data_IF_353223067968
#
_entry.id   IF_353223067968
#
_cell.length_a   1.000
_cell.length_b   1.000
_cell.length_c   1.000
_cell.angle_alpha   90.00
_cell.angle_beta   90.00
_cell.angle_gamma   90.00
#
_symmetry.space_group_name_H-M   'P 1'
#
loop_
_entity.id
_entity.type
_entity.pdbx_description
1 polymer ?
#
# COMPACT_ATOMS: atom_id res chain seq x y z
N UNK A 1 41.07 6.23 -18.80
CA UNK A 1 41.79 6.94 -17.64
C UNK A 1 41.22 5.77 -16.50
N UNK A 2 41.32 5.65 -15.32
CA UNK A 2 40.75 4.94 -14.44
C UNK A 2 41.14 5.84 -13.12
N UNK A 3 40.32 6.93 -12.86
CA UNK A 3 40.05 7.85 -11.41
C UNK A 3 40.06 7.02 -10.16
N UNK A 4 41.16 6.66 -9.49
CA UNK A 4 40.77 5.60 -8.13
C UNK A 4 40.58 7.13 -7.47
N UNK A 5 39.32 7.35 -6.90
CA UNK A 5 38.94 8.03 -5.81
C UNK A 5 39.03 6.74 -4.37
N UNK A 6 40.55 7.57 -3.75
CA UNK A 6 40.64 6.80 -2.54
C UNK A 6 39.61 7.61 -1.35
N UNK A 7 38.41 7.93 -1.39
CA UNK A 7 37.74 7.83 -0.59
C UNK A 7 37.57 7.54 0.57
N UNK A 8 37.71 7.25 1.84
CA UNK A 8 37.52 6.77 2.92
C UNK A 8 36.50 7.35 3.75
N UNK A 9 35.42 6.51 3.60
CA UNK A 9 34.23 7.36 4.57
C UNK A 9 33.98 5.70 5.88
N UNK A 10 34.59 6.69 6.94
CA UNK A 10 34.28 5.60 8.31
C UNK A 10 33.09 5.79 8.36
N UNK A 11 32.42 5.06 8.79
CA UNK A 11 31.66 4.32 9.71
C UNK A 11 31.76 4.02 11.11
N UNK A 12 30.90 4.38 12.04
CA UNK A 12 31.06 4.14 13.25
C UNK A 12 30.97 2.82 14.13
N UNK A 13 31.88 1.93 13.34
CA UNK A 13 32.13 1.01 13.91
C UNK A 13 33.36 -0.10 13.14
N UNK A 14 34.21 0.14 13.89
CA UNK A 14 36.20 -0.42 12.83
C UNK A 14 35.99 -1.61 12.32
N UNK A 15 35.67 -2.12 11.92
CA UNK A 15 35.71 -3.03 10.73
C UNK A 15 35.86 -3.07 9.45
N UNK A 16 36.74 -3.15 8.99
CA UNK A 16 37.32 -2.90 7.54
C UNK A 16 37.01 -4.08 6.62
N UNK A 17 35.48 -4.05 5.77
CA UNK A 17 35.34 -4.43 4.99
C UNK A 17 36.19 -4.01 3.64
N UNK A 18 36.64 -4.88 2.96
CA UNK A 18 36.95 -4.10 1.42
C UNK A 18 36.12 -4.06 0.19
N UNK A 19 35.48 -3.07 0.55
CA UNK A 19 34.40 -2.79 -0.62
C UNK A 19 34.75 -1.74 -1.40
N UNK A 20 34.55 -2.09 -3.02
CA UNK A 20 35.46 -0.87 -3.79
C UNK A 20 34.01 -0.35 -3.99
N UNK A 21 33.91 0.93 -4.09
CA UNK A 21 32.78 1.76 -4.11
C UNK A 21 32.82 2.10 -5.79
N UNK A 22 31.62 1.44 -6.13
CA UNK A 22 31.76 1.83 -7.92
C UNK A 22 30.68 3.21 -8.16
N UNK A 23 31.55 3.84 -8.69
CA UNK A 23 31.14 5.60 -9.14
C UNK A 23 29.97 5.56 -9.49
N UNK A 24 29.22 6.90 -8.66
CA UNK A 24 27.90 6.98 -9.43
C UNK A 24 27.35 6.80 -11.12
N UNK A 25 28.65 6.41 -11.68
CA UNK A 25 28.54 7.01 -13.59
C UNK A 25 29.35 5.73 -13.74
N UNK A 26 29.61 4.70 -13.01
CA UNK A 26 29.98 3.37 -13.41
C UNK A 26 28.94 2.26 -13.59
N UNK A 27 29.25 2.01 -15.34
CA UNK A 27 27.59 1.21 -15.43
C UNK A 27 28.09 0.02 -15.53
N UNK A 28 27.25 -0.85 -15.01
CA UNK A 28 27.19 -2.44 -14.45
C UNK A 28 27.55 -2.65 -16.11
N UNK A 29 27.73 -4.23 -15.60
CA UNK A 29 27.92 -5.14 -16.66
C UNK A 29 27.40 -4.62 -17.87
N UNK A 30 25.79 -4.92 -17.81
CA UNK A 30 24.73 -4.93 -18.38
C UNK A 30 24.42 -4.27 -18.78
N UNK A 31 24.02 -3.06 -18.53
CA UNK A 31 24.42 -1.53 -19.17
C UNK A 31 25.40 -0.77 -20.37
N UNK A 32 26.97 -1.70 -20.04
CA UNK A 32 27.52 -1.42 -20.87
C UNK A 32 27.89 -2.37 -21.80
N UNK A 33 27.03 -3.31 -22.22
CA UNK A 33 26.68 -4.05 -22.76
C UNK A 33 25.51 -3.38 -24.51
N UNK A 34 24.96 -3.38 -23.43
CA UNK A 34 23.55 -2.39 -23.95
C UNK A 34 24.11 -1.43 -24.68
N UNK A 35 24.86 -0.22 -24.27
CA UNK A 35 24.88 1.22 -24.76
C UNK A 35 26.01 0.87 -25.73
N UNK A 36 27.50 -0.14 -25.57
CA UNK A 36 27.62 -0.45 -26.94
C UNK A 36 27.35 -0.81 -28.12
N UNK A 37 26.30 -1.92 -28.28
CA UNK A 37 25.80 -3.02 -29.05
C UNK A 37 23.87 -2.32 -29.67
N UNK A 38 23.13 -1.90 -29.02
CA UNK A 38 21.91 -1.12 -28.82
C UNK A 38 21.48 -0.65 -30.27
N UNK A 39 22.72 0.51 -30.55
CA UNK A 39 22.45 1.03 -32.03
C UNK A 39 22.51 0.14 -33.06
N UNK A 40 24.06 -0.76 -32.42
CA UNK A 40 24.01 -1.65 -33.76
C UNK A 40 23.71 -2.74 -34.23
N UNK A 41 22.56 -3.20 -33.00
CA UNK A 41 21.60 -3.90 -33.36
C UNK A 41 20.16 -3.63 -34.29
N UNK A 42 20.57 -2.28 -33.89
CA UNK A 42 19.21 -1.31 -34.62
C UNK A 42 18.37 -0.59 -34.24
N UNK A 43 18.76 -0.21 -32.93
CA UNK A 43 18.24 0.72 -31.81
C UNK A 43 18.13 2.52 -33.01
N UNK A 44 16.87 3.49 -33.44
CA UNK A 44 15.83 3.07 -32.82
C UNK A 44 14.61 2.82 -33.18
N UNK A 45 14.37 1.29 -33.35
CA UNK A 45 13.61 0.26 -34.28
C UNK A 45 12.27 0.25 -33.04
N UNK A 46 11.14 0.38 -33.72
CA UNK A 46 9.83 0.40 -32.29
C UNK A 46 9.46 -1.30 -32.00
N UNK A 47 10.56 -2.39 -32.68
CA UNK A 47 10.82 -3.39 -32.34
C UNK A 47 11.06 -3.83 -31.21
N UNK A 48 12.55 -2.90 -30.88
CA UNK A 48 13.82 -3.36 -30.10
C UNK A 48 13.36 -2.58 -29.18
N UNK A 49 13.42 -3.05 -27.63
CA UNK A 49 12.83 -3.24 -26.75
C UNK A 49 14.13 -2.31 -25.63
N UNK A 50 13.79 -1.19 -25.06
CA UNK A 50 14.59 -1.05 -24.06
C UNK A 50 15.48 -1.43 -22.82
N UNK A 51 14.63 -2.72 -22.71
CA UNK A 51 15.37 -3.78 -21.91
C UNK A 51 16.71 -4.66 -22.68
N UNK A 52 16.15 -4.82 -24.50
CA UNK A 52 17.22 -5.59 -24.74
C UNK A 52 18.76 -5.48 -24.93
N UNK A 53 19.51 -6.18 -24.25
CA UNK A 53 20.47 -6.37 -24.16
C UNK A 53 21.47 -7.68 -24.60
N UNK A 54 21.69 -7.48 -26.38
CA UNK A 54 22.60 -8.10 -27.19
C UNK A 54 23.50 -7.93 -27.71
N UNK A 55 24.74 -8.38 -28.09
CA UNK A 55 25.62 -7.67 -28.75
C UNK A 55 27.08 -8.67 -29.17
N UNK A 56 28.35 -7.64 -29.13
CA UNK A 56 29.29 -8.73 -28.84
C UNK A 56 29.97 -7.62 -27.75
N UNK A 57 31.03 -8.56 -26.76
CA UNK A 57 31.68 -8.46 -25.82
C UNK A 57 32.82 -8.64 -25.96
N UNK A 58 33.89 -8.35 -25.57
CA UNK A 58 35.01 -8.42 -24.84
C UNK A 58 35.61 -9.01 -24.21
N UNK A 59 36.39 -9.94 -24.15
CA UNK A 59 36.95 -10.58 -22.87
C UNK A 59 38.27 -10.36 -22.96
N UNK A 60 39.32 -10.48 -22.32
CA UNK A 60 40.23 -11.20 -21.91
C UNK A 60 41.04 -12.07 -21.21
N UNK A 61 41.75 -12.79 -22.20
CA UNK A 61 42.66 -14.21 -21.85
C UNK A 61 43.32 -14.04 -20.67
N UNK A 62 42.74 -14.34 -19.36
CA UNK A 62 43.98 -14.21 -17.94
C UNK A 62 45.09 -14.46 -18.21
N UNK A 63 45.45 -15.64 -18.97
CA UNK A 63 46.59 -15.92 -19.32
C UNK A 63 47.69 -15.57 -20.04
N UNK A 64 46.73 -15.20 -21.24
CA UNK A 64 47.64 -14.81 -22.83
C UNK A 64 46.92 -13.27 -22.77
N UNK A 65 46.66 -12.74 -22.17
CA UNK A 65 46.08 -11.20 -22.14
C UNK A 65 45.79 -10.91 -23.69
N UNK A 66 45.04 -11.82 -24.62
CA UNK A 66 44.66 -11.56 -25.79
C UNK A 66 43.17 -11.29 -25.64
N UNK A 67 43.13 -10.78 -26.48
CA UNK A 67 41.40 -9.87 -26.34
C UNK A 67 40.56 -10.77 -27.04
N UNK A 68 39.57 -10.94 -26.90
CA UNK A 68 38.53 -12.01 -28.00
C UNK A 68 37.38 -11.16 -27.55
N UNK A 69 36.14 -12.00 -28.60
CA UNK A 69 34.82 -11.07 -28.74
C UNK A 69 34.03 -12.35 -28.61
N UNK A 70 32.89 -11.96 -28.14
CA UNK A 70 31.33 -13.03 -27.95
C UNK A 70 30.56 -11.96 -27.97
N UNK A 71 29.83 -13.17 -28.85
CA UNK A 71 28.29 -12.70 -28.91
C UNK A 71 27.26 -12.68 -27.52
N UNK A 72 27.15 -12.45 -27.06
CA UNK A 72 26.40 -12.42 -25.87
C UNK A 72 24.83 -11.33 -25.56
N UNK A 73 24.14 -12.30 -24.65
CA UNK A 73 22.98 -12.09 -24.16
C UNK A 73 23.09 -11.66 -22.64
N UNK A 74 22.83 -10.32 -22.62
CA UNK A 74 22.54 -9.89 -20.86
C UNK A 74 21.38 -10.24 -20.60
N UNK A 75 21.26 -11.05 -19.29
CA UNK A 75 20.27 -11.69 -18.78
C UNK A 75 19.83 -11.06 -16.97
N UNK A 76 20.71 -10.43 -16.87
CA UNK A 76 20.52 -9.91 -15.67
C UNK A 76 21.93 -8.84 -15.45
N UNK A 77 21.78 -7.85 -14.36
CA UNK A 77 23.24 -6.84 -14.01
C UNK A 77 24.42 -7.16 -13.74
N UNK A 78 24.51 -8.76 -13.51
CA UNK A 78 25.54 -9.27 -13.60
C UNK A 78 25.78 -10.68 -13.76
N UNK A 79 24.98 -10.91 -15.16
CA UNK A 79 24.81 -12.58 -15.96
C UNK A 79 24.62 -12.23 -17.02
N UNK A 80 25.58 -12.32 -18.11
CA UNK A 80 25.60 -13.03 -19.62
C UNK A 80 25.85 -14.34 -20.23
N UNK A 81 24.56 -14.60 -21.09
CA UNK A 81 24.74 -16.10 -21.98
C UNK A 81 25.37 -15.85 -23.29
N UNK A 82 26.36 -16.44 -23.35
CA UNK A 82 26.69 -17.02 -24.50
C UNK A 82 25.68 -17.38 -25.50
N UNK A 83 25.33 -16.70 -27.01
CA UNK A 83 24.74 -16.86 -28.21
C UNK A 83 24.80 -18.37 -28.79
N UNK A 84 26.71 -18.18 -28.56
CA UNK A 84 27.02 -19.95 -29.57
C UNK A 84 28.35 -20.23 -28.57
N UNK A 85 27.33 -20.85 -27.47
CA UNK A 85 28.24 -21.98 -26.97
C UNK A 85 29.84 -20.99 -26.62
N UNK A 86 30.24 -19.74 -26.38
CA UNK A 86 31.51 -19.58 -25.88
C UNK A 86 32.53 -19.58 -26.90
N UNK A 87 31.91 -19.93 -28.62
CA UNK A 87 32.89 -19.27 -29.48
C UNK A 87 33.46 -18.34 -29.95
N UNK A 88 35.24 -17.99 -29.64
CA UNK A 88 35.83 -16.73 -29.78
C UNK A 88 35.59 -16.66 -31.22
N UNK A 89 35.50 -15.28 -31.49
CA UNK A 89 34.92 -14.45 -32.63
C UNK A 89 36.70 -13.36 -32.43
N UNK A 90 37.47 -12.84 -33.80
CA UNK A 90 38.54 -12.23 -34.10
C UNK A 90 38.59 -10.79 -33.64
N UNK A 91 37.44 -10.54 -34.49
CA UNK A 91 37.15 -8.91 -34.19
C UNK A 91 35.22 -9.00 -33.72
N UNK A 92 34.76 -7.52 -33.51
CA UNK A 92 33.87 -7.12 -32.99
C UNK A 92 32.78 -7.57 -33.68
N UNK A 93 32.99 -7.72 -35.09
CA UNK A 93 31.80 -7.63 -36.03
C UNK A 93 31.70 -9.18 -36.15
N UNK A 94 32.53 -10.03 -35.82
CA UNK A 94 31.94 -11.36 -36.49
C UNK A 94 30.97 -11.93 -35.29
N UNK A 95 31.42 -11.26 -34.03
CA UNK A 95 30.39 -11.68 -32.74
C UNK A 95 29.21 -11.11 -33.04
N UNK A 96 28.95 -9.93 -33.43
CA UNK A 96 27.97 -8.96 -33.55
C UNK A 96 27.22 -9.46 -34.48
N UNK A 97 27.51 -9.88 -35.42
CA UNK A 97 26.38 -10.24 -36.66
C UNK A 97 25.92 -12.42 -36.26
N UNK A 98 26.70 -12.84 -35.44
CA UNK A 98 25.91 -13.89 -34.32
C UNK A 98 24.52 -13.40 -33.65
N UNK A 99 25.37 -12.28 -32.97
CA UNK A 99 23.83 -11.55 -32.29
C UNK A 99 22.92 -10.89 -32.13
N UNK A 100 23.04 -10.59 -34.41
CA UNK A 100 22.12 -9.86 -35.14
C UNK A 100 21.24 -11.09 -35.47
N UNK A 101 21.69 -11.83 -36.00
CA UNK A 101 21.00 -13.44 -36.26
C UNK A 101 20.20 -13.88 -35.59
N UNK A 102 20.64 -13.94 -34.38
CA UNK A 102 19.52 -14.27 -33.00
C UNK A 102 18.50 -13.22 -32.83
N UNK A 103 19.41 -11.98 -32.57
CA UNK A 103 18.08 -10.58 -32.35
C UNK A 103 17.16 -10.59 -33.49
N UNK A 104 17.13 -10.88 -34.61
CA UNK A 104 16.32 -10.80 -35.55
C UNK A 104 15.67 -12.14 -35.65
N UNK A 105 15.76 -13.23 -34.85
CA UNK A 105 14.69 -14.44 -34.63
C UNK A 105 13.65 -13.70 -33.67
N UNK A 106 14.38 -13.11 -32.64
CA UNK A 106 13.33 -12.37 -31.82
C UNK A 106 12.46 -10.98 -32.13
N UNK A 107 12.80 -10.67 -32.78
CA UNK A 107 11.92 -9.59 -33.76
C UNK A 107 11.17 -9.67 -34.39
N UNK A 108 11.25 -10.85 -35.47
CA UNK A 108 10.58 -11.79 -36.32
C UNK A 108 9.12 -12.25 -35.46
N UNK A 109 9.49 -12.87 -34.21
CA UNK A 109 8.23 -13.49 -33.29
C UNK A 109 7.18 -12.27 -33.15
N UNK A 110 8.13 -10.98 -32.82
CA UNK A 110 7.45 -9.89 -32.18
C UNK A 110 6.58 -8.99 -33.24
N UNK A 111 6.84 -9.33 -34.71
CA UNK A 111 6.59 -8.81 -35.72
C UNK A 111 4.81 -9.93 -35.76
N UNK A 112 5.46 -10.96 -35.85
CA UNK A 112 4.24 -12.42 -35.72
C UNK A 112 3.23 -12.12 -34.57
N UNK A 113 3.25 -11.44 -33.46
CA UNK A 113 2.75 -11.67 -32.38
C UNK A 113 1.77 -10.17 -32.45
N UNK A 114 2.38 -9.54 -33.27
CA UNK A 114 1.33 -7.96 -33.50
C UNK A 114 0.47 -8.05 -34.83
N UNK A 115 -0.76 -8.60 -34.20
CA UNK A 115 -2.06 -8.55 -34.95
C UNK A 115 -2.26 -6.64 -34.65
N UNK A 116 -2.87 -5.71 -35.27
CA UNK A 116 -3.32 -4.73 -36.03
C UNK A 116 -4.09 -4.52 -34.51
N UNK A 117 -3.73 -3.13 -33.90
CA UNK A 117 -4.53 -2.50 -32.40
C UNK A 117 -4.86 -3.47 -31.60
N UNK A 118 -4.20 -3.52 -30.69
CA UNK A 118 -4.44 -3.19 -29.06
C UNK A 118 -2.76 -2.89 -28.50
N UNK A 119 -2.15 -1.66 -29.14
CA UNK A 119 -1.61 -1.23 -27.53
C UNK A 119 -2.23 -1.47 -25.87
N UNK A 120 -2.05 -2.35 -25.61
CA UNK A 120 -2.42 -2.21 -23.87
C UNK A 120 -1.62 -1.15 -24.00
N UNK A 121 -2.34 -0.09 -23.90
CA UNK A 121 -2.32 1.12 -22.90
C UNK A 121 -1.96 0.69 -21.39
N UNK A 122 -1.06 0.89 -21.07
CA UNK A 122 -0.58 0.78 -19.56
C UNK A 122 -1.78 2.03 -18.58
N UNK A 123 -2.93 1.25 -18.63
CA UNK A 123 -3.87 2.21 -17.97
C UNK A 123 -3.17 3.31 -16.92
N UNK A 124 -2.86 4.40 -16.82
CA UNK A 124 -1.84 4.94 -15.30
C UNK A 124 -3.19 4.25 -14.24
N UNK A 125 -2.31 4.47 -13.10
CA UNK A 125 -3.62 4.20 -12.50
C UNK A 125 -4.57 5.35 -11.83
N UNK A 126 -5.49 5.01 -11.81
CA UNK A 126 -6.31 6.47 -11.49
C UNK A 126 -5.61 7.55 -10.45
N UNK A 127 -5.34 8.83 -11.64
CA UNK A 127 -5.25 9.63 -10.40
C UNK A 127 -5.92 10.19 -9.58
N UNK A 128 -5.22 9.64 -8.39
CA UNK A 128 -6.43 9.71 -7.10
C UNK A 128 -7.23 11.27 -7.38
N UNK A 129 -8.08 11.33 -6.57
CA UNK A 129 -8.64 13.30 -6.75
C UNK A 129 -7.90 13.77 -6.20
N UNK A 130 -8.05 15.37 -6.73
CA UNK A 130 -7.23 16.20 -5.50
C UNK A 130 -8.25 16.94 -4.99
N UNK A 131 -7.91 17.33 -3.60
CA UNK A 131 -8.70 18.58 -2.99
C UNK A 131 -9.30 19.19 -3.13
N UNK A 132 -9.17 19.58 -4.57
CA UNK A 132 -9.61 20.94 -5.16
C UNK A 132 -10.27 20.41 -6.02
N UNK A 133 -10.61 19.60 -6.86
CA UNK A 133 -11.50 19.27 -7.51
C UNK A 133 -12.92 19.37 -7.56
N UNK A 134 -13.64 19.74 -8.14
CA UNK A 134 -15.56 19.64 -8.35
C UNK A 134 -16.11 18.35 -7.75
N UNK A 135 -16.86 18.45 -7.35
CA UNK A 135 -17.49 17.12 -6.20
C UNK A 135 -16.94 15.94 -5.78
N UNK A 136 -15.57 16.86 -5.13
CA UNK A 136 -14.75 15.38 -3.99
C UNK A 136 -15.24 15.42 -2.87
N UNK A 137 -16.52 16.59 -2.30
CA UNK A 137 -17.73 16.22 -1.74
C UNK A 137 -18.96 16.75 -2.03
N UNK A 138 -19.79 16.03 -1.70
CA UNK A 138 -21.31 15.93 -2.06
C UNK A 138 -21.92 15.60 -0.61
N UNK A 139 -22.84 16.36 -0.03
CA UNK A 139 -23.38 15.77 1.50
C UNK A 139 -23.66 17.83 1.94
N UNK A 140 -24.05 17.07 3.23
CA UNK A 140 -24.66 18.25 4.55
C UNK A 140 -23.40 19.19 4.80
N UNK A 141 -23.58 20.71 4.39
CA UNK A 141 -22.35 21.33 4.53
C UNK A 141 -22.49 21.80 6.35
N UNK A 142 -21.29 21.87 7.29
CA UNK A 142 -20.65 21.92 8.10
C UNK A 142 -20.12 23.00 8.22
N UNK A 143 -19.26 23.76 7.58
CA UNK A 143 -18.79 25.01 7.96
C UNK A 143 -19.34 26.56 6.88
N UNK A 144 -19.66 26.85 7.91
CA UNK A 144 -19.94 28.30 7.07
C UNK A 144 -18.49 29.06 6.47
N UNK A 145 -17.44 29.11 6.82
CA UNK A 145 -16.19 29.50 6.24
C UNK A 145 -14.87 28.46 6.30
N UNK A 146 -13.61 28.74 6.08
CA UNK A 146 -13.05 27.98 6.25
C UNK A 146 -12.22 28.06 7.75
N UNK A 147 -11.81 26.72 7.91
CA UNK A 147 -11.94 26.55 9.52
C UNK A 147 -9.97 26.42 9.83
N UNK A 148 -9.88 27.24 10.77
CA UNK A 148 -8.55 27.41 11.44
C UNK A 148 -8.49 26.20 12.15
N UNK A 149 -7.01 26.70 12.27
CA UNK A 149 -6.09 25.07 12.86
C UNK A 149 -6.93 25.30 14.84
N UNK A 150 -6.95 26.19 15.01
CA UNK A 150 -7.41 26.14 16.57
C UNK A 150 -8.78 25.26 16.55
N UNK A 151 -9.68 25.77 15.56
CA UNK A 151 -11.43 25.44 15.72
C UNK A 151 -11.25 23.59 15.01
N UNK A 152 -10.31 23.35 14.27
CA UNK A 152 -10.00 21.85 14.27
C UNK A 152 -10.02 21.37 15.24
N UNK A 153 -8.64 21.65 16.01
CA UNK A 153 -8.04 21.13 17.29
C UNK A 153 -8.82 21.03 18.18
N UNK A 154 -9.94 22.04 18.25
CA UNK A 154 -10.87 22.14 19.54
C UNK A 154 -12.32 21.10 19.22
N UNK A 155 -12.67 20.96 17.89
CA UNK A 155 -13.55 20.40 17.56
C UNK A 155 -13.03 18.62 17.67
N UNK A 156 -12.01 18.22 16.92
CA UNK A 156 -11.16 16.72 16.97
C UNK A 156 -10.66 16.36 18.02
N UNK A 157 -9.61 17.54 19.12
CA UNK A 157 -9.15 17.26 20.34
C UNK A 157 -7.75 16.32 19.84
N UNK A 158 -7.26 16.75 18.26
CA UNK A 158 -6.56 16.05 18.01
C UNK A 158 -4.97 16.47 19.06
N UNK A 159 -4.09 15.64 18.98
CA UNK A 159 -2.79 16.07 19.58
C UNK A 159 -2.24 17.63 19.06
N UNK A 160 -1.79 17.36 17.65
CA UNK A 160 -1.24 18.56 17.05
C UNK A 160 -1.83 18.58 15.51
N UNK A 161 -1.36 19.18 14.66
CA UNK A 161 -1.63 19.19 13.44
C UNK A 161 -0.23 19.47 12.84
N UNK A 162 0.79 19.35 11.88
CA UNK A 162 1.98 19.40 11.94
C UNK A 162 1.81 19.57 10.25
N UNK A 163 2.55 20.95 9.53
CA UNK A 163 2.83 20.86 8.31
C UNK A 163 4.18 20.78 7.42
N UNK A 164 4.11 20.29 6.34
CA UNK A 164 5.33 19.73 5.55
C UNK A 164 5.71 21.17 5.06
N UNK A 165 7.13 21.44 4.97
CA UNK A 165 8.06 22.69 4.58
C UNK A 165 7.53 23.29 3.31
N UNK A 166 6.79 22.29 2.26
CA UNK A 166 6.61 22.16 1.04
C UNK A 166 5.11 22.27 0.70
N UNK A 167 4.32 23.01 1.56
CA UNK A 167 2.92 23.05 1.66
C UNK A 167 2.88 24.61 1.62
N UNK A 168 2.04 24.90 0.69
CA UNK A 168 1.46 26.49 0.61
C UNK A 168 0.48 26.93 1.47
N UNK A 169 0.11 28.05 1.82
CA UNK A 169 -0.55 28.17 2.49
C UNK A 169 -2.73 27.88 2.11
N UNK A 170 -2.68 27.99 1.16
CA UNK A 170 -3.67 27.40 0.48
C UNK A 170 -3.88 26.79 0.22
N UNK A 171 -3.23 25.79 0.00
CA UNK A 171 -2.98 24.15 0.36
C UNK A 171 -3.35 23.81 1.48
N UNK A 172 -2.88 24.21 2.63
CA UNK A 172 -2.64 24.35 3.49
C UNK A 172 -4.69 24.31 4.23
N UNK A 173 -5.30 25.56 3.81
CA UNK A 173 -6.75 25.64 4.11
C UNK A 173 -7.35 24.36 3.86
N UNK A 174 -6.91 24.27 1.88
CA UNK A 174 -7.55 22.80 1.52
C UNK A 174 -7.64 21.72 1.82
N UNK A 175 -6.55 21.34 2.61
CA UNK A 175 -6.32 20.47 3.40
C UNK A 175 -7.20 20.34 4.63
N UNK A 176 -6.76 21.32 5.11
CA UNK A 176 -7.21 21.41 6.67
C UNK A 176 -9.33 21.24 6.69
N UNK A 177 -10.15 21.94 5.65
CA UNK A 177 -10.72 22.14 5.41
C UNK A 177 -11.72 20.80 4.67
N UNK A 178 -11.27 20.15 3.73
CA UNK A 178 -11.31 18.90 3.27
C UNK A 178 -11.11 17.59 4.70
N UNK A 179 -10.06 17.59 5.60
CA UNK A 179 -10.06 17.01 6.31
C UNK A 179 -10.96 16.87 7.44
N UNK A 180 -11.11 18.55 7.45
CA UNK A 180 -12.61 18.49 8.80
C UNK A 180 -13.77 18.20 8.48
N UNK A 181 -14.34 18.57 7.18
CA UNK A 181 -15.28 17.69 6.50
C UNK A 181 -15.63 16.71 6.71
N UNK A 182 -14.26 15.75 5.80
CA UNK A 182 -14.17 14.01 6.01
C UNK A 182 -14.26 13.66 7.73
N UNK A 183 -13.81 14.04 8.67
CA UNK A 183 -14.04 13.68 10.16
C UNK A 183 -15.24 13.72 10.52
N UNK A 184 -15.86 14.83 10.33
CA UNK A 184 -17.34 15.03 10.54
C UNK A 184 -17.90 14.03 10.08
N UNK A 185 -17.76 13.95 8.41
CA UNK A 185 -18.61 12.63 8.21
C UNK A 185 -18.00 10.96 8.70
N UNK A 186 -16.93 11.15 9.05
CA UNK A 186 -16.68 9.76 9.77
C UNK A 186 -17.09 9.72 11.00
N UNK A 187 -17.34 10.27 11.39
CA UNK A 187 -17.68 10.29 12.54
C UNK A 187 -19.13 10.17 12.98
N UNK A 188 -19.52 10.65 12.34
CA UNK A 188 -21.20 10.89 12.33
C UNK A 188 -21.71 9.36 11.30
N UNK A 189 -20.82 8.95 10.96
CA UNK A 189 -21.49 7.36 10.55
C UNK A 189 -21.02 6.40 11.29
N UNK A 190 -20.15 6.43 12.08
CA UNK A 190 -19.72 5.96 13.30
C UNK A 190 -20.68 5.95 14.31
N UNK A 191 -22.10 7.11 14.16
CA UNK A 191 -22.64 7.42 15.38
C UNK A 191 -22.10 7.96 16.36
N UNK A 192 -20.89 8.46 16.46
CA UNK A 192 -19.96 8.80 17.65
C UNK A 192 -19.25 10.22 17.59
N UNK A 193 -19.20 11.05 18.83
CA UNK A 193 -18.92 12.40 18.55
C UNK A 193 -17.39 12.66 17.96
N UNK A 194 -17.48 13.97 17.48
CA UNK A 194 -16.56 14.37 16.21
C UNK A 194 -15.39 14.20 17.23
N UNK A 195 -14.98 13.96 18.39
CA UNK A 195 -13.61 13.69 19.54
C UNK A 195 -13.64 12.43 19.11
N UNK A 196 -13.97 11.45 17.86
CA UNK A 196 -13.43 10.25 17.98
C UNK A 196 -12.37 10.36 16.59
N UNK A 197 -12.95 10.92 16.22
CA UNK A 197 -11.58 11.06 15.06
C UNK A 197 -10.41 11.26 15.10
N UNK A 198 -9.56 11.47 16.61
CA UNK A 198 -8.38 11.93 17.33
C UNK A 198 -8.54 10.17 18.01
N UNK A 199 -9.17 9.51 18.15
CA UNK A 199 -9.31 8.26 19.05
C UNK A 199 -9.41 9.16 20.72
N UNK A 200 -10.17 9.85 21.05
CA UNK A 200 -10.16 10.38 22.02
C UNK A 200 -8.48 11.57 22.17
N UNK A 201 -8.23 12.17 21.41
CA UNK A 201 -7.00 12.92 21.40
C UNK A 201 -6.03 12.22 21.25
N UNK A 202 -6.10 10.70 21.16
CA UNK A 202 -4.72 9.97 21.20
C UNK A 202 -4.15 10.36 19.73
N UNK A 203 -5.00 10.39 18.69
CA UNK A 203 -4.25 10.91 17.21
C UNK A 203 -3.47 12.50 17.14
N UNK A 204 -2.28 12.45 16.43
CA UNK A 204 -1.73 13.71 15.95
C UNK A 204 -2.22 13.57 14.48
N UNK A 205 -2.42 14.11 13.39
CA UNK A 205 -2.31 14.47 11.93
C UNK A 205 -0.84 15.37 11.44
N UNK A 206 -0.76 14.43 10.11
CA UNK A 206 0.73 15.45 9.56
C UNK A 206 0.16 15.46 7.85
N UNK A 207 0.20 16.95 7.35
CA UNK A 207 0.01 16.62 6.11
C UNK A 207 1.46 17.43 5.28
N UNK A 208 1.83 16.58 4.32
CA UNK A 208 3.06 16.32 3.35
C UNK A 208 3.98 16.97 3.83
N UNK A 209 4.46 16.39 4.92
CA UNK A 209 5.47 16.61 5.90
C UNK A 209 6.86 15.98 5.48
N UNK A 210 6.55 14.70 4.12
CA UNK A 210 7.58 14.68 3.70
C UNK A 210 8.07 14.93 2.43
N UNK A 211 8.92 15.42 2.02
CA UNK A 211 9.07 16.31 0.45
C UNK A 211 9.04 15.30 -0.63
N UNK A 212 9.52 15.82 -2.14
CA UNK A 212 9.59 15.45 -2.86
C UNK A 212 10.78 14.04 -3.38
N UNK A 213 10.40 12.58 -2.39
CA UNK A 213 11.27 11.63 -2.43
C UNK A 213 10.74 10.50 -1.63
N UNK A 214 9.98 10.90 -0.79
CA UNK A 214 9.79 9.25 0.42
C UNK A 214 8.61 8.84 -0.50
N UNK A 215 9.07 7.41 -0.96
CA UNK A 215 8.70 6.21 -2.30
C UNK A 215 7.33 6.24 -1.22
N UNK A 216 6.69 5.92 -2.56
CA UNK A 216 5.30 4.41 -2.48
C UNK A 216 4.00 5.26 -1.87
N UNK A 217 4.00 5.34 -0.78
CA UNK A 217 2.83 5.43 0.08
C UNK A 217 1.94 6.52 -0.12
N UNK A 218 0.80 6.40 -0.17
CA UNK A 218 -0.39 6.98 -0.56
C UNK A 218 -0.62 8.45 0.49
N UNK A 219 -1.26 7.25 1.92
CA UNK A 219 -0.83 8.07 3.06
C UNK A 219 -0.26 6.94 4.14
N UNK A 220 0.01 7.10 5.65
CA UNK A 220 0.56 5.94 6.35
C UNK A 220 0.28 6.66 8.21
N UNK A 221 -0.28 5.78 8.91
CA UNK A 221 -0.37 5.77 9.68
C UNK A 221 0.54 5.25 10.64
N UNK A 222 1.72 6.34 11.68
CA UNK A 222 2.75 5.64 12.15
C UNK A 222 2.07 5.38 13.45
N UNK A 223 2.19 4.27 14.40
CA UNK A 223 2.21 3.63 15.09
C UNK A 223 2.71 4.26 16.64
N UNK A 224 4.08 4.50 16.44
CA UNK A 224 4.94 5.13 17.60
C UNK A 224 4.70 6.53 18.17
N UNK A 225 4.12 7.17 16.73
CA UNK A 225 3.75 8.48 16.77
C UNK A 225 2.28 8.84 17.35
N UNK A 226 1.33 7.74 17.13
CA UNK A 226 0.14 8.06 16.95
C UNK A 226 -0.43 9.00 16.25
N UNK A 227 0.39 8.98 14.63
CA UNK A 227 0.08 9.97 13.69
C UNK A 227 -0.23 9.45 12.44
N UNK A 228 -1.57 10.52 11.61
CA UNK A 228 -1.84 9.87 10.48
C UNK A 228 -1.25 11.15 9.32
N UNK A 229 -0.48 10.47 8.89
CA UNK A 229 0.40 11.11 7.86
C UNK A 229 -0.50 11.33 6.23
N UNK A 230 -1.07 12.41 5.85
CA UNK A 230 -1.20 12.44 4.62
C UNK A 230 -0.52 13.06 3.66
N UNK A 231 -0.36 12.20 2.69
CA UNK A 231 0.78 13.16 1.33
C UNK A 231 -0.34 13.90 0.50
N UNK A 232 0.36 15.09 0.44
CA UNK A 232 0.14 16.09 -0.99
C UNK A 232 -0.97 15.69 -2.15
N UNK A 233 -0.80 14.40 -2.92
CA UNK A 233 -0.89 14.47 -3.97
C UNK A 233 -1.72 12.74 -3.61
N UNK A 234 -0.92 11.94 -3.26
CA UNK A 234 -2.04 10.59 -2.64
C UNK A 234 -2.68 10.66 -1.81
N UNK A 235 -2.84 11.28 -0.78
CA UNK A 235 -3.18 11.16 0.77
C UNK A 235 -4.84 11.30 0.48
N UNK A 236 -5.32 12.28 -0.57
CA UNK A 236 -6.94 11.96 -0.97
C UNK A 236 -7.29 10.57 -1.10
N UNK A 237 -8.65 10.23 -0.05
CA UNK A 237 -9.80 8.83 -0.66
C UNK A 237 -8.72 8.17 -0.23
N UNK A 238 -7.40 8.34 1.23
CA UNK A 238 -6.95 7.07 1.95
C UNK A 238 -7.45 7.53 3.31
N UNK A 239 -7.74 8.28 3.57
CA UNK A 239 -7.92 8.76 5.18
C UNK A 239 -9.11 7.82 5.60
N UNK A 240 -10.04 7.08 5.65
CA UNK A 240 -10.40 6.28 5.97
C UNK A 240 -9.71 4.97 6.19
N UNK A 241 -8.54 4.43 5.51
CA UNK A 241 -7.50 3.10 5.58
C UNK A 241 -6.61 3.69 6.57
N UNK A 242 -6.06 5.03 6.44
CA UNK A 242 -5.53 5.29 7.45
C UNK A 242 -5.87 5.28 9.25
N UNK A 243 -7.16 6.19 8.85
CA UNK A 243 -8.11 6.09 10.28
C UNK A 243 -8.31 4.30 11.02
N UNK A 244 -8.58 3.73 9.99
CA UNK A 244 -8.83 1.81 9.71
C UNK A 244 -7.71 1.45 10.80
N UNK A 245 -6.05 1.34 10.48
CA UNK A 245 -5.13 1.22 10.88
C UNK A 245 -5.11 2.21 12.38
N UNK A 246 -5.63 3.03 12.67
CA UNK A 246 -5.39 3.86 14.18
C UNK A 246 -6.33 3.23 14.45
N UNK A 247 -7.47 3.03 14.23
CA UNK A 247 -8.57 2.36 14.81
C UNK A 247 -8.29 0.99 15.75
N UNK A 248 -7.84 0.43 14.76
CA UNK A 248 -7.47 -1.22 15.10
C UNK A 248 -6.67 -1.35 16.03
N UNK A 249 -5.64 -0.11 16.17
CA UNK A 249 -4.04 -0.04 16.69
C UNK A 249 -5.12 0.49 18.29
N UNK A 250 -5.78 1.07 18.27
CA UNK A 250 -6.62 1.90 19.13
C UNK A 250 -7.39 0.61 20.36
N UNK A 251 -7.79 0.12 19.20
CA UNK A 251 -8.65 -1.57 20.00
C UNK A 251 -7.99 -2.31 20.57
N UNK A 252 -6.82 -2.40 19.99
CA UNK A 252 -5.72 -3.68 20.39
C UNK A 252 -5.40 -2.93 21.90
N UNK A 253 -5.08 -1.40 22.51
CA UNK A 253 -4.26 -1.15 23.11
C UNK A 253 -5.55 -1.34 24.21
N UNK A 254 -6.66 -0.71 24.04
CA UNK A 254 -8.10 -0.77 24.66
C UNK A 254 -8.07 -1.76 25.98
N UNK A 255 -7.98 -2.95 24.69
CA UNK A 255 -8.06 -4.75 24.73
C UNK A 255 -6.90 -5.08 25.87
N UNK A 256 -6.01 -4.33 25.55
CA UNK A 256 -4.82 -4.47 26.97
C UNK A 256 -3.54 -5.22 25.69
N UNK A 257 -4.17 -5.66 24.72
CA UNK A 257 -3.29 -6.91 23.50
C UNK A 257 -2.01 -6.87 24.30
N UNK A 258 -1.44 -7.98 23.69
CA UNK A 258 0.43 -8.14 23.34
C UNK A 258 0.71 -7.39 22.35
N UNK A 259 -0.12 -7.51 21.08
CA UNK A 259 0.49 -7.17 19.99
C UNK A 259 0.01 -5.19 19.74
N UNK A 260 0.47 -5.24 18.77
CA UNK A 260 0.45 -3.72 18.19
C UNK A 260 -1.18 -3.12 17.80
N UNK A 261 -1.47 -4.27 16.86
CA UNK A 261 -2.76 -3.91 16.35
C UNK A 261 -3.96 -5.29 17.00
N UNK A 262 -5.51 -4.82 17.04
CA UNK A 262 -6.42 -5.99 17.33
C UNK A 262 -6.34 -7.22 16.23
N UNK A 263 -6.55 -6.74 15.11
CA UNK A 263 -6.48 -8.25 14.21
C UNK A 263 -5.58 -8.71 14.25
N UNK A 264 -4.33 -8.84 14.69
CA UNK A 264 -3.05 -9.89 14.99
C UNK A 264 -3.15 -10.30 16.31
N UNK A 265 -4.21 -10.18 16.99
CA UNK A 265 -5.13 -10.81 18.40
C UNK A 265 -5.85 -11.88 17.52
N UNK A 266 -6.54 -12.14 16.46
CA UNK A 266 -6.86 -13.00 15.95
C UNK A 266 -7.12 -14.03 14.78
N UNK A 267 -5.90 -13.12 14.12
CA UNK A 267 -5.29 -13.58 12.26
C UNK A 267 -3.82 -14.02 12.86
N UNK A 268 -3.65 -15.04 12.58
CA UNK A 268 -2.19 -15.17 12.00
C UNK A 268 -2.06 -15.88 10.29
N UNK A 269 -0.68 -15.56 9.86
CA UNK A 269 -0.19 -15.35 9.01
C UNK A 269 0.74 -16.63 8.71
N UNK A 270 0.49 -17.60 7.77
CA UNK A 270 1.31 -18.87 7.87
C UNK A 270 2.17 -18.83 6.70
N UNK A 271 3.28 -18.92 6.42
CA UNK A 271 4.05 -18.54 4.90
C UNK A 271 4.04 -17.95 4.23
N UNK A 272 3.16 -16.54 4.90
CA UNK A 272 3.14 -15.67 3.60
C UNK A 272 1.92 -15.90 2.89
N UNK A 273 0.97 -16.66 2.57
CA UNK A 273 0.17 -16.97 1.80
C UNK A 273 -1.07 -17.96 2.10
N UNK A 274 -1.27 -18.02 3.87
CA UNK A 274 -2.52 -18.60 4.34
C UNK A 274 -2.60 -17.56 5.36
N UNK A 275 -4.34 -17.49 5.51
CA UNK A 275 -4.82 -17.09 7.15
C UNK A 275 -5.22 -17.88 7.98
N UNK A 276 -5.14 -17.64 9.22
CA UNK A 276 -6.14 -18.70 9.88
C UNK A 276 -6.64 -17.50 11.22
N UNK A 277 -7.89 -17.86 11.87
CA UNK A 277 -8.18 -17.42 12.79
C UNK A 277 -7.86 -18.31 14.01
N UNK A 278 -7.28 -17.35 15.00
CA UNK A 278 -7.07 -17.79 16.64
C UNK A 278 -8.18 -17.77 17.80
N UNK A 279 -8.82 -19.15 18.06
CA UNK A 279 -9.46 -19.01 19.64
C UNK A 279 -9.03 -18.19 20.24
N UNK A 280 -8.78 -17.08 20.73
CA UNK A 280 -7.41 -16.05 21.52
C UNK A 280 -8.01 -16.71 22.94
N UNK A 281 -6.93 -16.39 23.55
CA UNK A 281 -6.57 -16.42 25.10
C UNK A 281 -6.94 -14.74 25.81
N UNK A 282 -8.04 -14.01 24.27
CA UNK A 282 -8.10 -12.98 25.11
C UNK A 282 -9.57 -13.06 25.91
N UNK A 283 -10.42 -12.68 27.07
CA UNK A 283 -11.83 -12.76 27.30
C UNK A 283 -12.62 -12.35 26.64
N UNK A 284 -12.82 -12.74 25.05
CA UNK A 284 -13.68 -12.54 24.27
C UNK A 284 -15.21 -12.68 24.91
N UNK A 285 -15.13 -13.77 25.60
CA UNK A 285 -16.38 -14.14 26.23
C UNK A 285 -17.02 -13.17 27.32
N UNK A 286 -16.04 -11.81 27.90
CA UNK A 286 -16.59 -11.27 28.34
C UNK A 286 -17.18 -9.50 27.74
N UNK A 287 -16.57 -9.56 26.32
CA UNK A 287 -17.31 -8.44 25.77
C UNK A 287 -17.66 -8.60 24.09
N UNK A 288 -19.50 -8.13 24.11
CA UNK A 288 -20.08 -8.76 22.97
C UNK A 288 -19.43 -7.66 21.73
N UNK A 289 -18.57 -6.91 22.03
CA UNK A 289 -17.91 -5.92 20.64
C UNK A 289 -16.96 -6.78 20.41
N UNK A 290 -15.74 -7.20 20.99
CA UNK A 290 -14.78 -8.27 20.97
C UNK A 290 -15.21 -10.12 20.08
N UNK A 291 -16.36 -10.30 20.50
CA UNK A 291 -17.29 -11.26 19.85
C UNK A 291 -17.97 -10.87 18.44
N UNK A 292 -18.16 -9.38 18.22
CA UNK A 292 -18.81 -8.99 16.73
C UNK A 292 -17.67 -9.14 16.53
N UNK A 293 -16.39 -8.53 16.68
CA UNK A 293 -15.11 -8.01 16.05
C UNK A 293 -14.28 -9.73 15.65
N UNK A 294 -14.74 -10.61 16.28
CA UNK A 294 -13.99 -11.79 15.87
C UNK A 294 -14.84 -12.95 14.54
N UNK A 295 -16.49 -12.16 14.84
CA UNK A 295 -17.32 -12.58 13.45
C UNK A 295 -17.09 -11.90 12.39
N UNK A 296 -16.71 -10.53 12.48
CA UNK A 296 -16.39 -9.93 11.56
C UNK A 296 -14.99 -10.19 10.85
N UNK A 297 -13.82 -10.32 11.17
CA UNK A 297 -12.96 -10.89 10.69
C UNK A 297 -12.60 -12.67 10.58
N UNK A 298 -13.94 -12.98 10.70
CA UNK A 298 -14.27 -14.72 10.46
C UNK A 298 -15.15 -14.66 8.76
N UNK A 299 -15.46 -13.22 8.97
CA UNK A 299 -16.42 -13.05 7.82
C UNK A 299 -15.65 -12.38 6.55
N UNK A 300 -14.40 -11.83 7.26
CA UNK A 300 -13.25 -11.54 6.21
C UNK A 300 -12.57 -12.37 5.56
N UNK A 301 -12.52 -13.27 6.16
CA UNK A 301 -11.27 -14.50 5.99
C UNK A 301 -12.43 -15.97 5.03
N UNK A 302 -13.05 -15.69 5.54
CA UNK A 302 -13.64 -17.28 5.28
C UNK A 302 -15.40 -16.72 4.77
N UNK A 303 -15.89 -17.92 4.38
CA UNK A 303 -17.15 -18.25 3.79
C UNK A 303 -17.73 -19.15 3.74
N UNK A 304 -19.33 -19.09 4.12
CA UNK A 304 -19.97 -20.73 4.38
C UNK A 304 -20.80 -20.73 3.02
N UNK A 305 -19.94 -21.22 1.83
CA UNK A 305 -20.92 -21.71 0.41
C UNK A 305 -21.18 -22.52 0.73
N UNK A 306 -22.69 -22.71 0.45
CA UNK A 306 -23.27 -23.92 0.45
C UNK A 306 -23.81 -24.90 -0.68
N UNK A 307 -22.94 -24.61 -1.45
CA UNK A 307 -22.75 -25.29 -2.64
C UNK A 307 -21.81 -26.75 -2.34
N UNK A 308 -21.20 -27.05 -1.42
CA UNK A 308 -20.36 -28.14 -1.05
C UNK A 308 -21.35 -28.51 -0.42
N UNK A 309 -21.98 -29.71 -0.91
CA UNK A 309 -22.83 -31.01 -0.05
C UNK A 309 -21.81 -31.57 0.00
N UNK A 310 -21.48 -31.64 1.19
CA UNK A 310 -20.39 -32.71 2.07
C UNK A 310 -20.66 -32.71 3.34
N UNK A 311 -21.12 -33.57 4.11
CA UNK A 311 -21.19 -33.24 5.60
C UNK A 311 -20.18 -33.06 6.22
N UNK A 312 -19.34 -32.39 5.81
CA UNK A 312 -18.15 -31.77 6.75
C UNK A 312 -18.10 -30.31 6.24
N UNK A 313 -18.81 -29.73 7.59
CA UNK A 313 -18.85 -28.09 7.45
C UNK A 313 -17.00 -27.74 7.51
N UNK A 314 -16.55 -27.56 6.36
CA UNK A 314 -15.09 -26.85 6.33
C UNK A 314 -15.70 -25.36 6.02
N UNK A 315 -15.24 -24.68 6.79
CA UNK A 315 -14.80 -23.01 6.35
C UNK A 315 -13.81 -22.74 5.27
N UNK A 316 -14.34 -22.67 4.00
CA UNK A 316 -13.78 -22.25 3.10
C UNK A 316 -13.17 -20.82 2.76
N UNK A 317 -11.51 -20.30 2.45
CA UNK A 317 -11.47 -19.09 1.89
C UNK A 317 -12.40 -18.55 1.86
N UNK A 318 -12.65 -16.84 1.75
CA UNK A 318 -13.49 -16.01 1.24
C UNK A 318 -12.63 -15.61 -0.13
N UNK A 319 -13.39 -14.85 -1.11
CA UNK A 319 -12.85 -14.37 -2.24
C UNK A 319 -12.00 -13.14 -2.09
N UNK A 320 -12.36 -12.33 -1.21
CA UNK A 320 -11.38 -11.54 -0.57
C UNK A 320 -9.94 -11.78 -0.42
N UNK A 321 -9.81 -12.62 0.92
CA UNK A 321 -8.95 -13.77 1.37
C UNK A 321 -8.17 -14.06 0.15
N UNK A 322 -8.77 -15.13 -0.73
CA UNK A 322 -8.15 -15.85 -1.97
C UNK A 322 -7.00 -14.24 -2.84
N UNK A 323 -8.42 -13.68 -3.07
CA UNK A 323 -7.46 -12.13 -3.70
C UNK A 323 -5.97 -11.95 -3.00
N UNK A 324 -6.31 -11.62 -2.01
CA UNK A 324 -5.33 -11.16 -0.85
C UNK A 324 -3.83 -11.82 -1.18
N UNK A 325 -4.30 -13.56 -1.39
CA UNK A 325 -2.82 -14.56 -1.37
C UNK A 325 -1.95 -14.16 -2.55
N UNK A 326 -3.05 -13.48 -3.81
CA UNK A 326 -2.91 -13.87 -4.70
C UNK A 326 -1.99 -12.36 -5.43
N UNK A 327 -2.35 -11.60 -4.93
CA UNK A 327 -1.91 -9.76 -4.99
C UNK A 327 -0.14 -10.20 -4.25
N UNK A 328 -0.28 -11.30 -3.19
CA UNK A 328 1.18 -11.14 -2.34
C UNK A 328 2.00 -11.87 -3.58
N UNK A 329 1.74 -12.66 -4.27
CA UNK A 329 2.56 -13.24 -5.21
C UNK A 329 3.53 -12.96 -5.61
N UNK A 330 4.70 -13.48 -5.35
CA UNK A 330 6.29 -12.46 -5.66
C UNK A 330 6.16 -11.49 -5.16
N UNK A 331 5.76 -11.08 -3.70
CA UNK A 331 6.01 -10.25 -2.72
C UNK A 331 7.33 -10.65 -2.32
N UNK A 332 8.27 -9.97 -1.66
CA UNK A 332 9.28 -10.10 -0.47
C UNK A 332 8.37 -10.52 0.70
N UNK A 333 7.92 -9.52 1.21
CA UNK A 333 6.55 -9.81 2.05
C UNK A 333 5.05 -9.30 1.47
N UNK A 334 4.26 -10.11 2.58
CA UNK A 334 3.24 -10.00 2.93
C UNK A 334 2.80 -8.80 2.99
N UNK A 335 1.61 -7.83 1.76
CA UNK A 335 1.18 -7.18 2.45
C UNK A 335 -0.26 -6.86 2.18
N UNK A 336 -0.87 -7.32 1.06
CA UNK A 336 -2.20 -7.85 0.92
C UNK A 336 -2.92 -9.10 1.77
N UNK A 337 -2.43 -10.16 2.36
CA UNK A 337 -2.79 -10.36 3.21
C UNK A 337 -2.27 -10.29 4.71
N UNK A 338 -2.12 -9.34 5.06
CA UNK A 338 -1.82 -8.87 6.58
C UNK A 338 -3.11 -8.40 7.35
N UNK A 339 -3.42 -8.88 8.41
CA UNK A 339 -4.44 -8.62 9.21
C UNK A 339 -5.39 -7.20 8.97
N UNK A 340 -3.83 -6.27 9.36
CA UNK A 340 -4.08 -5.00 9.54
C UNK A 340 -4.63 -4.34 7.95
N UNK A 341 -3.99 -4.65 7.25
CA UNK A 341 -4.51 -4.59 5.79
C UNK A 341 -5.60 -4.06 5.21
N UNK A 342 -5.89 -5.72 5.45
CA UNK A 342 -7.81 -6.53 5.18
C UNK A 342 -8.72 -5.40 5.80
N UNK A 343 -8.16 -5.22 6.86
CA UNK A 343 -9.19 -4.34 8.07
C UNK A 343 -9.47 -3.12 7.69
N UNK A 344 -8.26 -2.45 7.30
CA UNK A 344 -8.24 -0.74 6.45
C UNK A 344 -9.36 -1.05 5.53
N UNK A 345 -8.72 -1.69 4.49
CA UNK A 345 -9.32 -2.03 3.29
C UNK A 345 -11.10 -2.19 3.72
N UNK A 346 -11.47 -3.40 4.60
CA UNK A 346 -13.01 -3.14 4.86
C UNK A 346 -13.93 -2.39 5.23
N UNK A 347 -12.54 -1.44 6.15
CA UNK A 347 -12.96 -0.34 6.36
C UNK A 347 -13.41 0.77 5.54
N UNK A 348 -12.64 1.03 4.62
CA UNK A 348 -13.05 1.68 3.73
C UNK A 348 -14.38 1.51 2.66
N UNK A 349 -14.89 0.33 2.79
CA UNK A 349 -15.78 -0.48 1.58
C UNK A 349 -17.10 -0.15 3.01
N UNK A 350 -17.03 -0.30 3.89
CA UNK A 350 -18.38 0.30 4.41
C UNK A 350 -18.06 2.16 4.62
N UNK A 351 -17.41 2.35 4.94
CA UNK A 351 -17.30 4.22 4.75
C UNK A 351 -17.57 4.41 3.44
N UNK A 352 -17.61 3.87 2.27
CA UNK A 352 -17.72 3.61 0.84
C UNK A 352 -19.26 3.73 1.06
N UNK A 353 -19.87 2.43 1.27
CA UNK A 353 -20.48 1.85 1.13
C UNK A 353 -22.33 2.66 2.04
N UNK A 354 -21.65 3.19 3.29
CA UNK A 354 -22.62 4.23 3.93
C UNK A 354 -22.55 5.96 2.98
N UNK A 355 -21.76 5.98 2.62
CA UNK A 355 -21.98 7.48 2.11
C UNK A 355 -23.06 7.50 1.19
N UNK A 356 -22.52 6.21 0.69
CA UNK A 356 -23.68 6.02 -1.08
C UNK A 356 -25.39 5.89 -0.53
N UNK A 357 -25.22 5.18 0.88
CA UNK A 357 -26.60 4.92 1.24
C UNK A 357 -27.12 6.05 1.90
N UNK A 358 -26.30 6.97 2.50
CA UNK A 358 -26.80 8.39 2.64
C UNK A 358 -26.76 9.56 1.65
N UNK A 359 -26.79 8.77 0.22
CA UNK A 359 -26.88 9.87 -0.86
C UNK A 359 -25.46 10.80 -0.72
N UNK A 360 -24.70 10.74 -0.40
CA UNK A 360 -23.71 11.59 0.28
C UNK A 360 -22.62 10.93 -0.24
N UNK A 361 -21.06 11.79 -1.24
CA UNK A 361 -20.00 11.75 -1.77
C UNK A 361 -18.84 12.12 -0.83
N UNK A 362 -17.73 11.28 -0.54
CA UNK A 362 -15.92 11.96 -0.28
C UNK A 362 -15.48 10.99 -0.33
N UNK A 363 -14.69 11.56 -1.68
CA UNK A 363 -13.31 10.74 -2.40
C UNK A 363 -12.25 11.20 -1.63
N UNK A 364 -12.57 12.52 -0.55
CA UNK A 364 -11.15 12.93 -0.16
C UNK A 364 -11.35 12.16 1.11
N UNK A 365 -12.42 11.84 1.64
CA UNK A 365 -12.31 10.56 2.79
C UNK A 365 -11.62 8.91 2.48
N UNK A 366 -12.30 8.66 1.32
CA UNK A 366 -11.93 7.42 0.65
C UNK A 366 -12.58 7.51 -0.68
N UNK A 367 -11.50 7.19 -1.50
CA UNK A 367 -11.69 6.54 -2.93
C UNK A 367 -11.16 5.12 -3.50
N UNK A 368 -11.58 4.02 -4.37
CA UNK A 368 -11.00 3.53 -4.49
C UNK A 368 -12.17 2.35 -4.60
N UNK A 369 -12.76 1.67 -3.32
CA UNK A 369 -13.72 0.21 -3.26
C UNK A 369 -14.29 0.03 -4.37
N UNK A 370 -14.42 1.09 -5.02
CA UNK A 370 -15.26 0.43 -6.37
C UNK A 370 -14.58 0.21 -8.00
N UNK A 371 -13.62 0.73 -7.68
CA UNK A 371 -12.95 0.79 -8.75
C UNK A 371 -12.39 -0.59 -9.15
N UNK A 372 -12.21 -1.02 -10.46
CA UNK A 372 -11.91 -2.35 -10.81
C UNK A 372 -10.73 -3.18 -10.91
N UNK A 373 -10.17 -3.82 -10.45
CA UNK A 373 -8.68 -4.65 -10.76
C UNK A 373 -7.68 -3.64 -11.58
N UNK A 374 -8.39 -3.54 -12.65
CA UNK A 374 -7.49 -2.40 -13.72
C UNK A 374 -7.09 -0.88 -13.51
N UNK A 375 -7.87 -0.53 -12.40
CA UNK A 375 -7.54 0.58 -12.00
C UNK A 375 -6.24 0.74 -10.99
N UNK A 376 -6.28 -0.12 -10.31
CA UNK A 376 -5.13 -0.21 -9.57
C UNK A 376 -3.68 -0.93 -10.25
N UNK A 377 -3.74 -1.47 -11.23
CA UNK A 377 -2.72 -2.33 -11.98
C UNK A 377 -2.56 -3.65 -11.45
N UNK A 378 -3.85 -4.00 -10.68
CA UNK A 378 -4.01 -5.41 -10.33
C UNK A 378 -4.76 -6.22 -10.81
N UNK A 379 -4.08 -7.78 -11.11
CA UNK A 379 -5.09 -8.68 -11.66
C UNK A 379 -6.68 -9.35 -11.20
N UNK A 380 -6.34 -8.77 -9.87
CA UNK A 380 -7.52 -9.33 -9.63
C UNK A 380 -8.17 -8.03 -7.78
N UNK A 381 -9.87 -8.07 -7.62
CA UNK A 381 -9.99 -7.30 -6.99
C UNK A 381 -9.11 -7.34 -5.79
N UNK A 382 -8.54 -5.86 -4.87
CA UNK A 382 -8.05 -5.60 -3.77
C UNK A 382 -9.19 -5.83 -2.50
N UNK A 383 -10.31 -5.69 -2.90
CA UNK A 383 -11.47 -5.46 -1.93
C UNK A 383 -12.89 -6.53 -2.34
N UNK A 384 -13.27 -6.83 -0.68
CA UNK A 384 -14.58 -7.50 -1.29
C UNK A 384 -15.68 -7.06 -2.64
N UNK A 385 -16.23 -7.94 -3.38
CA UNK A 385 -17.23 -7.55 -3.93
C UNK A 385 -18.99 -8.70 -3.78
N UNK A 386 -19.62 -8.11 -4.06
CA UNK A 386 -21.09 -8.77 -4.59
C UNK A 386 -21.70 -8.71 -3.22
N UNK A 387 -22.13 -10.36 -3.11
CA UNK A 387 -22.90 -10.72 -1.72
C UNK A 387 -21.91 -10.69 -0.74
N UNK A 388 -20.33 -11.18 -1.01
CA UNK A 388 -19.29 -11.09 -0.12
C UNK A 388 -18.89 -9.55 0.70
N UNK A 389 -18.61 -9.09 -0.35
CA UNK A 389 -19.14 -7.51 0.61
C UNK A 389 -20.54 -6.96 1.28
N UNK A 390 -21.39 -6.76 0.88
CA UNK A 390 -22.85 -6.85 1.63
C UNK A 390 -22.55 -8.17 2.99
N UNK A 391 -22.16 -9.04 2.88
CA UNK A 391 -22.10 -9.91 4.30
C UNK A 391 -21.18 -9.34 5.10
N UNK A 392 -19.88 -8.84 4.89
CA UNK A 392 -18.43 -8.27 5.70
C UNK A 392 -19.35 -6.83 6.04
N UNK A 393 -19.63 -5.63 5.68
CA UNK A 393 -20.30 -4.71 5.24
C UNK A 393 -21.63 -4.84 6.71
N UNK A 394 -22.49 -5.67 6.80
CA UNK A 394 -23.18 -5.96 7.99
C UNK A 394 -22.57 -6.49 8.95
N UNK A 395 -21.79 -7.14 8.80
CA UNK A 395 -20.76 -7.52 10.33
C UNK A 395 -20.13 -6.65 10.93
N UNK A 396 -19.65 -6.28 9.98
CA UNK A 396 -18.98 -4.47 10.43
C UNK A 396 -19.95 -3.41 11.05
N UNK A 397 -21.01 -3.41 10.53
CA UNK A 397 -22.22 -2.31 11.38
C UNK A 397 -22.52 -3.00 12.14
N UNK A 398 -22.55 -4.38 12.51
CA UNK A 398 -23.02 -5.00 13.94
C UNK A 398 -21.75 -4.84 14.84
N UNK A 399 -20.93 -5.06 14.36
CA UNK A 399 -19.69 -4.69 15.55
C UNK A 399 -19.49 -3.42 16.05
N UNK A 400 -19.84 -2.49 14.81
CA UNK A 400 -19.60 -0.71 15.67
C UNK A 400 -20.59 -0.56 15.88
N UNK A 401 -22.00 -1.10 15.85
CA UNK A 401 -23.09 -0.97 17.00
C UNK A 401 -22.51 -1.13 18.60
N UNK A 402 -21.72 -2.42 18.23
CA UNK A 402 -22.11 -2.65 19.52
C UNK A 402 -20.96 -2.13 20.39
N UNK A 403 -19.59 -1.38 19.47
CA UNK A 403 -18.58 -0.55 19.83
C UNK A 403 -19.26 0.15 20.77
N UNK A 404 -19.76 1.08 19.82
CA UNK A 404 -20.71 2.17 20.40
C UNK A 404 -21.61 1.96 21.21
N UNK A 405 -22.63 1.38 21.45
CA UNK A 405 -22.98 0.40 22.31
C UNK A 405 -22.38 0.70 24.23
N UNK A 406 -21.30 -0.18 23.91
CA UNK A 406 -20.20 -0.16 25.05
C UNK A 406 -19.38 1.24 25.52
N UNK A 407 -18.77 1.76 24.47
CA UNK A 407 -18.43 3.51 24.63
C UNK A 407 -19.60 4.41 25.34
N UNK A 408 -21.04 4.02 24.75
CA UNK A 408 -21.90 5.14 25.43
C UNK A 408 -22.39 4.48 27.20
N UNK A 409 -22.42 3.31 27.05
CA UNK A 409 -22.20 2.48 28.40
C UNK A 409 -21.13 3.20 29.14
N UNK A 410 -20.17 2.93 29.15
CA UNK A 410 -18.86 3.26 29.76
C UNK A 410 -18.47 5.24 30.01
N UNK A 411 -19.16 5.64 29.34
CA UNK A 411 -19.06 7.41 29.34
C UNK A 411 -20.01 7.49 30.39
N UNK A 412 -21.89 6.71 30.84
CA UNK A 412 -22.10 6.89 32.00
C UNK A 412 -22.16 6.70 32.35
N UNK A 413 -21.02 5.78 32.95
CA UNK A 413 -20.55 4.84 34.11
C UNK A 413 -19.42 5.91 34.76
N UNK A 414 -18.82 6.59 33.83
CA UNK A 414 -17.76 7.50 34.07
C UNK A 414 -18.37 8.45 35.04
N UNK A 415 -19.03 8.65 34.56
CA UNK A 415 -19.72 10.66 34.43
C UNK A 415 -21.34 9.90 36.06
N UNK A 416 -21.12 8.61 36.66
CA UNK A 416 -21.88 8.68 37.29
C UNK A 416 -20.78 8.55 38.73
N UNK A 417 -19.66 7.37 38.77
CA UNK A 417 -18.92 7.49 39.54
C UNK A 417 -18.08 9.41 39.83
N UNK A 418 -17.99 9.80 39.15
CA UNK A 418 -17.37 11.51 38.89
C UNK A 418 -18.63 12.00 40.06
N UNK A 419 -19.70 12.25 39.77
CA UNK A 419 -20.66 12.47 40.62
C UNK A 419 -21.07 12.10 41.76
N UNK A 420 -20.71 10.83 42.38
CA UNK A 420 -20.54 10.03 43.02
C UNK A 420 -19.57 10.87 44.62
N UNK A 421 -18.20 10.67 43.34
CA UNK A 421 -16.95 11.02 44.43
C UNK A 421 -17.50 13.12 44.50
N UNK A 422 -17.48 13.25 43.88
CA UNK A 422 -18.15 14.89 44.04
C UNK A 422 -18.83 15.11 44.86
N UNK A 423 -19.63 14.16 45.70
CA UNK A 423 -20.82 14.22 46.25
C UNK A 423 -20.73 13.88 47.84
N UNK A 424 -19.43 13.15 48.39
CA UNK A 424 -18.77 12.94 49.49
C UNK A 424 -18.49 14.03 50.09
N UNK A 425 -18.99 13.99 51.29
CA UNK A 425 -18.40 15.09 52.20
C UNK A 425 -17.08 15.08 52.64
N UNK A 426 -16.31 15.90 52.49
CA UNK A 426 -14.95 15.54 53.47
C UNK A 426 -15.10 15.54 54.70
#
# INVERSE_FOLDING_TARGET
MKAKYSGNELYAAGRRKGRVVQHPLYFNLHSRIRFKNLLNIGWPHKLILDSDCFGAYEFSDNDSKKLFWYAIEGIKERRIRSLDNWTKHDHYEAALQVAKSEFRSIIQKRKEEQPDNNSKVRSKPPKRPTFNRPFVRVGETYRQSNISTEEFLSTFKFRGIEWGNYVTQSERQGFLDATYDSFIDLTRLCGLPPSFASLGGKLGIAFGSRGRGYDGAAAHFELDQWLIHLTKTKGVGALAHEFGHALDAYLALKSKTKRDFLTESFITKYNNHSLSLYSSGLKISESESLRCFKVLLENMIFTSDKNITDEQQGRTNSTFAKNACLLDQGRKEAYWTDPTELFARVFEVWVTDKLKASGSINEFLVYGPDEPPSSWHTKVNSYPEDQERLRIVHYLDRWLSELVTTWKFEKKRKITISRIMSKSPQ
#
